data_IF_153870513716
#
_entry.id   IF_153870513716
#
_cell.length_a   1.000
_cell.length_b   1.000
_cell.length_c   1.000
_cell.angle_alpha   90.00
_cell.angle_beta   90.00
_cell.angle_gamma   90.00
#
_symmetry.space_group_name_H-M   'P 1'
#
loop_
_entity.id
_entity.type
_entity.pdbx_description
1 polymer ?
#
# COMPACT_ATOMS: atom_id res chain seq x y z
N UNK A 1 15.18 7.27 18.70
CA UNK A 1 14.53 7.29 17.47
C UNK A 1 14.30 8.18 16.84
N UNK A 2 14.28 7.96 15.12
CA UNK A 2 13.77 9.05 14.36
C UNK A 2 12.28 9.12 14.65
N UNK A 3 11.72 10.66 14.58
CA UNK A 3 10.46 10.92 15.11
C UNK A 3 9.75 10.95 13.80
N UNK A 4 9.01 10.09 13.46
CA UNK A 4 8.26 10.44 12.19
C UNK A 4 6.79 10.97 11.70
N UNK A 5 6.08 10.87 11.01
CA UNK A 5 4.89 11.48 10.89
C UNK A 5 3.87 11.44 12.38
N UNK A 6 3.23 13.14 12.45
CA UNK A 6 2.51 13.32 13.80
C UNK A 6 3.24 13.00 15.26
N UNK A 7 4.31 13.09 15.06
CA UNK A 7 5.44 12.52 16.32
C UNK A 7 5.81 11.15 16.55
N UNK A 8 4.77 10.40 16.18
CA UNK A 8 4.58 8.82 16.01
C UNK A 8 6.66 8.08 15.17
N UNK A 9 6.91 7.19 15.98
CA UNK A 9 7.72 6.44 15.33
C UNK A 9 7.82 5.93 13.58
N UNK A 10 8.27 5.89 12.81
CA UNK A 10 7.76 5.45 11.53
C UNK A 10 7.75 3.73 11.39
N UNK A 11 8.75 3.31 12.74
CA UNK A 11 8.52 1.69 12.62
C UNK A 11 6.85 1.59 13.00
N UNK A 12 6.31 2.55 13.50
CA UNK A 12 4.43 1.99 14.29
C UNK A 12 4.15 2.36 12.93
N UNK A 13 4.34 2.92 12.12
CA UNK A 13 3.48 3.40 11.12
C UNK A 13 3.99 2.52 10.00
N UNK A 14 5.02 1.97 10.12
CA UNK A 14 5.32 0.66 9.17
C UNK A 14 4.22 -1.02 9.61
N UNK A 15 4.49 -0.55 10.80
CA UNK A 15 3.59 -2.28 11.43
C UNK A 15 2.20 -1.63 10.98
N UNK A 16 1.62 -0.75 11.65
CA UNK A 16 0.10 -0.27 11.02
C UNK A 16 0.31 -0.84 9.62
N UNK A 17 1.02 -0.20 8.77
CA UNK A 17 0.82 -0.47 7.16
C UNK A 17 0.70 -1.67 6.35
N UNK A 18 1.58 -2.35 7.54
CA UNK A 18 1.93 -4.25 6.87
C UNK A 18 0.59 -4.75 7.76
N UNK A 19 -0.36 -4.65 8.76
CA UNK A 19 -1.49 -5.11 9.50
C UNK A 19 -2.58 -4.82 8.32
N UNK A 20 -2.38 -3.49 8.18
CA UNK A 20 -3.67 -3.42 6.82
C UNK A 20 -3.00 -4.43 5.82
N UNK A 21 -2.10 -4.26 5.29
CA UNK A 21 -1.77 -5.29 3.97
C UNK A 21 -2.46 -6.37 4.20
N UNK A 22 -2.20 -6.92 5.36
CA UNK A 22 -2.52 -8.39 5.60
C UNK A 22 -3.93 -8.62 5.95
N UNK A 23 -4.59 -7.93 6.63
CA UNK A 23 -5.87 -7.50 6.36
C UNK A 23 -6.89 -7.75 5.13
N UNK A 24 -6.27 -6.97 3.99
CA UNK A 24 -6.56 -6.84 2.96
C UNK A 24 -6.50 -7.91 1.81
N UNK A 25 -5.53 -8.49 2.57
CA UNK A 25 -5.17 -9.78 1.19
C UNK A 25 -6.21 -11.23 1.63
N UNK A 26 -7.09 -10.87 3.46
CA UNK A 26 -8.28 -11.64 3.33
C UNK A 26 -9.49 -11.47 3.42
N UNK A 27 -9.66 -9.96 3.77
CA UNK A 27 -10.74 -9.02 3.89
C UNK A 27 -10.77 -8.14 2.79
N UNK A 28 -11.47 -7.79 1.26
CA UNK A 28 -11.38 -7.57 0.09
C UNK A 28 -12.46 -7.45 -0.65
N UNK A 29 -12.88 -6.38 -1.42
CA UNK A 29 -13.86 -6.32 -2.12
C UNK A 29 -14.17 -7.30 -3.49
N UNK A 30 -13.05 -7.64 -3.75
CA UNK A 30 -12.88 -9.38 -4.66
C UNK A 30 -14.04 -10.15 -4.66
N UNK A 31 -14.40 -9.79 -3.12
CA UNK A 31 -15.43 -11.20 -2.37
C UNK A 31 -16.93 -10.20 -2.83
N UNK A 32 -16.90 -9.35 -3.48
CA UNK A 32 -18.53 -8.39 -3.67
C UNK A 32 -18.32 -7.96 -5.05
N UNK A 33 -17.38 -8.66 -5.96
CA UNK A 33 -17.24 -7.91 -7.86
C UNK A 33 -17.91 -9.15 -8.07
N UNK A 34 -19.10 -8.86 -9.09
CA UNK A 34 -19.41 -9.82 -10.13
C UNK A 34 -17.56 -10.68 -10.64
N UNK A 35 -18.51 -11.86 -11.32
CA UNK A 35 -17.26 -12.96 -11.81
C UNK A 35 -15.96 -12.08 -12.99
N UNK A 36 -15.46 -11.24 -12.37
CA UNK A 36 -14.16 -10.29 -13.55
C UNK A 36 -13.10 -11.18 -13.26
N UNK A 37 -12.64 -11.85 -14.37
CA UNK A 37 -11.47 -12.65 -15.26
C UNK A 37 -10.51 -11.40 -15.53
N UNK A 38 -9.03 -12.24 -15.71
CA UNK A 38 -8.18 -11.84 -16.19
C UNK A 38 -7.47 -10.32 -14.90
N UNK A 39 -6.74 -9.88 -15.99
CA UNK A 39 -5.85 -8.59 -14.96
C UNK A 39 -6.59 -7.73 -14.14
N UNK A 40 -7.98 -6.90 -14.97
CA UNK A 40 -8.81 -6.36 -13.83
C UNK A 40 -8.87 -7.24 -12.50
N UNK A 41 -9.06 -8.32 -12.15
CA UNK A 41 -9.64 -8.73 -11.45
C UNK A 41 -8.23 -9.45 -10.38
N UNK A 42 -6.91 -9.33 -10.84
CA UNK A 42 -5.59 -9.57 -10.08
C UNK A 42 -5.34 -7.96 -9.69
N UNK A 43 -5.82 -6.83 -10.28
CA UNK A 43 -5.30 -5.44 -9.69
C UNK A 43 -6.14 -5.01 -8.86
N UNK A 44 -7.85 -5.50 -8.79
CA UNK A 44 -8.89 -5.36 -7.68
C UNK A 44 -8.37 -6.62 -6.24
N UNK A 45 -7.71 -7.78 -6.96
CA UNK A 45 -7.43 -8.78 -5.54
C UNK A 45 -6.18 -8.32 -4.47
N UNK A 46 -5.30 -7.33 -5.60
CA UNK A 46 -4.04 -7.51 -4.82
C UNK A 46 -3.44 -5.51 -5.07
N UNK A 47 -3.91 -4.89 -5.75
CA UNK A 47 -3.60 -4.11 -5.78
C UNK A 47 -3.83 -2.84 -4.36
N UNK A 48 -4.73 -2.79 -3.43
CA UNK A 48 -4.61 -2.36 -2.38
C UNK A 48 -4.14 -2.83 -1.51
N UNK A 49 -3.82 -3.89 -1.01
CA UNK A 49 -2.65 -4.69 -0.20
C UNK A 49 -1.11 -4.49 -0.39
N UNK A 50 -1.03 -4.43 -1.74
CA UNK A 50 0.23 -3.87 -2.09
C UNK A 50 0.78 -2.47 -1.98
N UNK A 51 -0.64 -1.37 -2.21
CA UNK A 51 -0.06 -0.17 -1.91
C UNK A 51 0.52 0.22 -0.16
N UNK A 52 -0.38 -1.15 0.66
CA UNK A 52 0.38 -1.26 2.11
C UNK A 52 1.39 -1.64 2.11
N UNK A 53 1.91 -2.68 1.46
CA UNK A 53 3.33 -3.13 1.43
C UNK A 53 4.31 -2.14 0.95
N UNK A 54 3.90 -1.13 0.01
CA UNK A 54 5.13 -0.69 -0.56
C UNK A 54 5.11 0.90 0.68
N UNK A 55 3.77 1.43 1.33
CA UNK A 55 3.94 1.98 2.78
C UNK A 55 5.10 1.48 3.44
N UNK A 56 4.59 0.12 3.83
CA UNK A 56 5.37 -0.35 5.27
C UNK A 56 6.69 -0.07 4.77
N UNK A 57 7.26 -0.58 3.38
CA UNK A 57 8.46 -0.39 3.07
C UNK A 57 9.07 1.01 3.20
N UNK A 58 8.11 1.78 2.64
CA UNK A 58 9.18 3.17 2.68
C UNK A 58 8.81 3.65 4.00
N UNK A 59 8.28 3.66 5.08
CA UNK A 59 8.51 4.31 6.30
C UNK A 59 9.31 3.21 7.28
N UNK A 60 9.54 2.09 6.73
CA UNK A 60 11.03 1.09 7.50
C UNK A 60 11.74 1.57 7.12
N UNK A 61 12.31 1.78 5.20
CA UNK A 61 13.71 2.52 4.75
C UNK A 61 13.86 4.13 5.68
N UNK A 62 12.59 4.71 5.71
CA UNK A 62 12.92 6.20 6.61
C UNK A 62 13.23 6.46 8.33
N UNK A 63 12.60 5.18 9.00
CA UNK A 63 13.05 4.81 10.19
C UNK A 63 14.34 4.23 10.16
N UNK A 64 14.91 3.27 9.59
CA UNK A 64 16.61 3.16 9.72
C UNK A 64 17.62 4.04 9.31
N UNK A 65 17.62 4.74 8.13
CA UNK A 65 18.59 6.21 7.51
C UNK A 65 17.54 7.14 7.04
N UNK A 66 18.00 8.28 7.51
CA UNK A 66 17.71 9.51 6.94
C UNK A 66 17.79 9.72 5.14
N UNK A 67 19.40 8.99 4.97
CA UNK A 67 19.91 8.67 3.59
C UNK A 67 19.21 8.06 2.45
N UNK A 68 18.24 7.45 2.67
CA UNK A 68 17.22 6.38 2.18
C UNK A 68 16.12 7.02 1.76
N UNK A 69 15.57 8.53 2.26
CA UNK A 69 14.51 9.38 2.35
C UNK A 69 14.10 9.04 1.02
N UNK A 70 15.06 9.24 0.02
CA UNK A 70 15.37 9.49 -1.54
C UNK A 70 14.64 8.35 -1.93
N UNK A 71 15.20 6.79 -1.82
CA UNK A 71 14.23 5.44 -2.25
C UNK A 71 12.88 5.56 -1.48
N UNK A 72 12.59 5.87 0.08
CA UNK A 72 11.80 5.91 0.28
C UNK A 72 10.63 6.65 -0.48
N UNK A 73 10.84 7.95 -1.20
CA UNK A 73 10.18 8.57 -1.55
C UNK A 73 9.38 7.89 -2.77
N UNK A 74 10.66 7.20 -3.76
CA UNK A 74 9.76 6.47 -4.66
C UNK A 74 9.29 5.48 -4.59
N UNK A 75 9.02 4.64 -3.41
CA UNK A 75 8.51 3.88 -3.13
C UNK A 75 7.09 3.78 -2.98
N UNK A 76 6.94 4.75 -2.15
CA UNK A 76 5.88 5.57 -1.53
C UNK A 76 5.29 6.18 -2.96
N UNK A 77 5.56 6.57 -4.04
CA UNK A 77 5.23 7.06 -5.56
C UNK A 77 4.62 6.10 -5.82
N UNK A 78 4.97 4.72 -5.87
CA UNK A 78 4.81 3.54 -6.41
C UNK A 78 3.83 3.22 -6.01
N UNK A 79 3.56 3.08 -4.58
CA UNK A 79 2.53 3.15 -3.85
C UNK A 79 1.29 3.35 -4.15
N UNK A 80 1.56 5.41 -4.40
CA UNK A 80 0.11 5.78 -4.64
C UNK A 80 -0.20 5.76 -6.42
N UNK A 81 0.73 5.01 -7.10
CA UNK A 81 0.07 5.14 -8.59
C UNK A 81 -0.28 3.53 -8.44
N UNK A 82 -0.12 2.78 -7.61
CA UNK A 82 -0.99 1.39 -7.58
C UNK A 82 -2.23 1.64 -6.92
N UNK A 83 -2.69 2.33 -5.92
CA UNK A 83 -3.50 2.88 -5.48
C UNK A 83 -4.30 3.23 -6.91
N UNK A 84 -4.15 4.73 -7.19
CA UNK A 84 -4.60 5.27 -8.29
C UNK A 84 -5.51 3.90 -9.51
N UNK A 85 -4.81 3.18 -9.49
CA UNK A 85 -4.49 1.94 -10.57
C UNK A 85 -5.56 1.31 -10.34
N UNK A 86 -5.78 0.80 -8.54
CA UNK A 86 -6.88 -0.34 -7.63
C UNK A 86 -8.52 0.59 -8.07
N UNK A 87 -8.29 2.04 -8.00
CA UNK A 87 -9.29 3.33 -7.40
C UNK A 87 -9.91 3.02 -9.29
N UNK A 88 -9.56 3.20 -9.80
CA UNK A 88 -10.03 3.10 -11.38
C UNK A 88 -10.05 1.74 -11.82
N UNK A 89 -9.66 0.68 -11.28
CA UNK A 89 -10.14 -0.63 -11.67
C UNK A 89 -11.28 -0.76 -11.01
N UNK A 90 -11.45 -0.55 -9.79
CA UNK A 90 -12.99 -1.39 -8.99
C UNK A 90 -14.17 -0.04 -9.41
N UNK A 91 -13.45 1.21 -9.79
CA UNK A 91 -14.79 2.03 -9.59
C UNK A 91 -15.34 3.00 -10.75
N UNK A 92 -14.11 2.56 -12.23
CA UNK A 92 -14.14 3.34 -13.10
C UNK A 92 -14.48 1.90 -14.34
N UNK A 93 -13.69 1.28 -14.54
CA UNK A 93 -13.51 -0.09 -15.18
C UNK A 93 -14.33 -0.29 -14.96
N UNK A 94 -15.79 -1.16 -15.67
CA UNK A 94 -16.91 -1.78 -15.33
C UNK A 94 -16.44 -3.35 -16.06
#
# INVERSE_FOLDING_TARGET
MIKGFLDVPWFVWAALALLLAIVWIYVGPHTKIPATSGFRYFIIRWGHSLTWVLLAVSFFLRGINPSLNGIANLIAAAGGITYLTFIVMIFVIK
#
